data_IF_966814109720
#
_entry.id   IF_966814109720
#
_cell.length_a   1.000
_cell.length_b   1.000
_cell.length_c   1.000
_cell.angle_alpha   90.00
_cell.angle_beta   90.00
_cell.angle_gamma   90.00
#
_symmetry.space_group_name_H-M   'P 1'
#
loop_
_entity.id
_entity.type
_entity.pdbx_description
1 polymer ?
#
# COMPACT_ATOMS: atom_id res chain seq x y z
N UNK A 1 0.16 -11.99 6.34
CA UNK A 1 0.18 -11.20 5.10
C UNK A 1 -1.16 -10.06 4.73
N UNK A 2 -0.46 -9.13 4.59
CA UNK A 2 -1.24 -7.51 4.31
C UNK A 2 -0.83 -6.92 2.70
N UNK A 3 -1.83 -6.43 2.47
CA UNK A 3 -1.63 -5.41 1.49
C UNK A 3 -1.79 -3.77 1.67
N UNK A 4 -1.07 -3.09 1.55
CA UNK A 4 -0.70 -2.00 1.26
C UNK A 4 -1.04 -0.29 0.95
N UNK A 5 -1.67 0.24 1.47
CA UNK A 5 -2.08 1.58 0.74
C UNK A 5 -0.69 2.64 0.82
N UNK A 6 -0.75 3.87 -0.34
CA UNK A 6 0.08 4.42 -0.99
C UNK A 6 1.12 5.39 0.32
N UNK A 7 0.15 5.85 1.33
CA UNK A 7 0.72 7.04 2.30
C UNK A 7 1.73 6.15 3.35
N UNK A 8 0.85 4.82 3.81
CA UNK A 8 1.75 4.06 4.85
C UNK A 8 3.10 3.81 4.00
N UNK A 9 3.09 3.40 2.73
CA UNK A 9 4.31 2.73 2.11
C UNK A 9 5.26 4.53 2.35
N UNK A 10 4.70 5.40 1.62
CA UNK A 10 5.44 6.55 1.78
C UNK A 10 6.36 7.33 2.87
N UNK A 11 5.41 7.04 3.84
CA UNK A 11 5.89 7.49 5.34
C UNK A 11 6.98 5.84 5.95
N UNK A 12 6.77 4.92 5.83
CA UNK A 12 8.02 4.30 5.82
C UNK A 12 9.33 4.40 4.89
N UNK A 13 8.95 5.23 3.68
CA UNK A 13 10.14 5.03 2.56
C UNK A 13 10.75 6.19 2.73
N UNK A 14 9.80 7.00 3.28
CA UNK A 14 10.80 8.72 4.17
C UNK A 14 11.34 8.54 5.57
N UNK A 15 11.47 7.16 6.10
CA UNK A 15 11.67 7.15 7.74
C UNK A 15 10.77 8.19 8.19
N UNK A 16 9.46 8.54 8.40
CA UNK A 16 8.79 9.21 8.77
C UNK A 16 7.49 8.29 10.09
N UNK A 17 8.51 7.20 10.67
CA UNK A 17 7.26 6.34 11.34
C UNK A 17 7.07 7.08 12.88
N UNK A 18 6.54 8.49 12.78
CA UNK A 18 5.77 8.92 13.50
C UNK A 18 4.48 9.13 12.97
N UNK A 19 4.39 9.17 11.56
CA UNK A 19 3.16 9.04 11.09
C UNK A 19 2.52 8.24 10.71
N UNK A 20 3.08 7.03 10.75
CA UNK A 20 1.84 5.49 10.61
C UNK A 20 2.16 5.03 12.25
N UNK A 21 0.39 4.58 11.82
CA UNK A 21 -0.20 3.92 13.29
C UNK A 21 0.51 2.85 13.72
N UNK A 22 0.62 2.86 15.50
CA UNK A 22 1.38 1.98 15.95
C UNK A 22 1.25 -0.04 15.60
N UNK A 23 -0.20 -0.01 14.77
CA UNK A 23 0.14 -1.09 14.05
C UNK A 23 0.88 -1.41 12.87
N UNK A 24 0.41 -0.44 11.85
CA UNK A 24 1.10 -0.36 10.81
C UNK A 24 2.50 -0.21 10.66
N UNK A 25 3.25 0.70 11.88
CA UNK A 25 4.41 0.70 11.63
C UNK A 25 5.22 -0.50 12.46
N UNK A 26 4.29 -1.59 13.56
CA UNK A 26 5.03 -2.71 13.46
C UNK A 26 5.14 -3.50 12.54
N UNK A 27 4.08 -4.02 11.75
CA UNK A 27 4.09 -4.46 10.39
C UNK A 27 4.78 -4.15 9.19
N UNK A 28 5.71 -2.91 9.24
CA UNK A 28 6.89 -2.64 7.79
C UNK A 28 7.97 -2.59 9.04
N UNK A 29 8.14 -2.58 10.19
CA UNK A 29 9.46 -3.53 10.74
C UNK A 29 9.04 -4.56 10.62
N UNK A 30 8.18 -5.63 11.11
CA UNK A 30 7.91 -7.12 10.59
C UNK A 30 8.55 -7.58 9.37
N UNK A 31 8.04 -7.11 8.14
CA UNK A 31 8.36 -6.92 6.85
C UNK A 31 9.97 -6.84 6.89
N UNK A 32 10.58 -5.78 7.35
CA UNK A 32 11.91 -5.57 6.86
C UNK A 32 12.94 -6.36 7.94
N UNK A 33 12.58 -7.32 8.86
CA UNK A 33 12.76 -8.53 9.10
C UNK A 33 12.31 -9.53 8.62
N UNK A 34 11.66 -9.71 7.33
CA UNK A 34 11.22 -10.75 6.73
C UNK A 34 10.34 -12.07 7.69
N UNK A 35 9.34 -11.51 8.90
CA UNK A 35 8.72 -11.89 10.00
C UNK A 35 7.17 -11.65 9.12
N UNK A 36 7.34 -10.98 8.23
CA UNK A 36 5.62 -10.51 7.85
C UNK A 36 5.86 -10.61 5.98
N UNK A 37 5.22 -10.17 5.36
CA UNK A 37 4.98 -10.05 4.23
C UNK A 37 3.90 -8.83 4.18
N UNK A 38 4.24 -7.75 3.22
CA UNK A 38 3.50 -6.87 2.72
C UNK A 38 3.66 -6.75 1.48
N UNK A 39 2.23 -6.81 0.36
CA UNK A 39 2.15 -6.60 -0.68
C UNK A 39 1.71 -5.31 -1.64
N UNK A 40 2.83 -4.69 -1.94
CA UNK A 40 2.45 -3.64 -2.66
C UNK A 40 2.04 -3.75 -4.21
N UNK A 41 0.54 -2.80 -4.51
CA UNK A 41 -0.44 -3.30 -5.68
C UNK A 41 0.78 -2.32 -6.54
N UNK A 42 0.76 -2.45 -7.65
CA UNK A 42 1.81 -2.49 -8.79
C UNK A 42 0.55 -1.03 -9.03
N UNK A 43 -0.77 -0.46 -8.70
CA UNK A 43 -1.37 1.02 -8.55
C UNK A 43 -0.65 1.57 -7.71
N UNK A 44 -0.34 1.03 -6.68
CA UNK A 44 0.30 2.02 -5.49
C UNK A 44 1.57 2.99 -5.67
N UNK A 45 2.46 2.11 -6.35
CA UNK A 45 3.96 2.57 -6.81
C UNK A 45 3.84 3.95 -8.16
N UNK A 46 2.68 3.63 -8.97
CA UNK A 46 2.22 4.38 -10.01
C UNK A 46 1.48 5.79 -9.76
N UNK A 47 0.70 5.47 -8.33
CA UNK A 47 0.31 6.68 -7.72
C UNK A 47 1.60 7.35 -6.96
N UNK A 48 2.54 6.93 -6.44
CA UNK A 48 4.20 7.44 -5.99
C UNK A 48 4.41 8.24 -7.14
N UNK A 49 4.49 7.33 -7.99
CA UNK A 49 5.30 7.83 -9.35
C UNK A 49 4.89 9.65 -9.85
N UNK A 50 3.72 9.44 -9.61
CA UNK A 50 2.84 10.37 -10.58
C UNK A 50 2.60 11.59 -9.00
N UNK A 51 2.77 11.24 -8.03
CA UNK A 51 3.30 12.24 -6.75
C UNK A 51 4.48 13.34 -6.74
N UNK A 52 5.39 11.77 -7.43
CA UNK A 52 6.76 12.50 -7.30
C UNK A 52 7.19 13.33 -8.34
N UNK A 53 6.59 13.40 -9.34
CA UNK A 53 6.38 14.51 -10.78
C UNK A 53 5.92 15.94 -10.40
N UNK A 54 4.49 15.50 -9.51
CA UNK A 54 4.04 16.42 -9.20
C UNK A 54 4.42 17.48 -7.75
N UNK A 55 5.53 16.83 -7.44
CA UNK A 55 7.07 17.73 -6.92
C UNK A 55 6.07 17.26 -5.02
N UNK A 56 4.69 16.42 -4.45
CA UNK A 56 4.20 16.34 -3.38
C UNK A 56 5.13 15.00 -2.94
N UNK A 57 5.59 13.93 -3.52
CA UNK A 57 6.55 13.08 -2.63
C UNK A 57 8.06 12.89 -2.91
N UNK A 58 8.65 13.05 -1.93
CA UNK A 58 10.21 12.94 -2.21
C UNK A 58 11.19 12.03 -1.97
N UNK A 59 11.24 10.92 -2.87
CA UNK A 59 11.84 9.24 -2.39
C UNK A 59 13.52 9.92 -2.00
N UNK A 60 14.43 8.59 -1.21
CA UNK A 60 15.16 8.98 -0.34
C UNK A 60 16.35 8.56 -1.64
N UNK A 61 15.79 8.11 -2.81
CA UNK A 61 16.84 7.24 -3.92
C UNK A 61 15.64 7.43 -5.17
N UNK A 62 16.19 7.57 -6.47
CA UNK A 62 15.99 7.18 -7.81
C UNK A 62 14.55 6.32 -7.72
N UNK A 63 13.67 6.50 -8.47
CA UNK A 63 12.36 5.42 -8.55
C UNK A 63 12.45 4.07 -8.48
N UNK A 64 13.39 3.88 -9.51
CA UNK A 64 13.96 2.24 -10.16
C UNK A 64 14.50 1.57 -9.19
N UNK A 65 15.42 2.29 -8.70
CA UNK A 65 16.02 1.80 -7.48
C UNK A 65 15.49 1.20 -6.27
N UNK A 66 14.46 2.34 -5.51
CA UNK A 66 13.45 2.20 -4.82
C UNK A 66 12.62 1.04 -5.25
N UNK A 67 11.97 0.81 -6.05
CA UNK A 67 11.31 -0.02 -6.58
C UNK A 67 11.86 -1.73 -6.99
N UNK A 68 13.24 -1.80 -6.39
CA UNK A 68 13.91 -2.48 -6.68
C UNK A 68 14.51 -3.02 -5.35
N UNK A 69 14.32 -2.26 -4.52
CA UNK A 69 14.39 -2.72 -3.17
C UNK A 69 13.52 -3.60 -2.74
N UNK A 70 12.00 -3.45 -3.03
CA UNK A 70 11.12 -4.67 -2.58
C UNK A 70 11.14 -5.60 -3.29
N UNK A 71 11.41 -5.74 -4.52
CA UNK A 71 11.78 -7.25 -5.08
C UNK A 71 12.89 -7.83 -4.53
N UNK A 72 13.65 -7.25 -3.88
CA UNK A 72 15.21 -7.77 -2.71
C UNK A 72 14.78 -8.27 -1.91
N UNK A 73 13.55 -7.22 -0.97
CA UNK A 73 13.38 -7.31 0.62
C UNK A 73 12.40 -8.75 0.99
N UNK A 74 12.65 -10.03 1.34
CA UNK A 74 12.05 -10.95 2.08
C UNK A 74 10.68 -10.27 2.26
N UNK A 75 10.52 -9.43 2.59
CA UNK A 75 9.25 -8.92 3.68
C UNK A 75 8.30 -8.30 2.71
N UNK A 76 8.27 -8.25 1.14
CA UNK A 76 7.92 -7.52 0.45
C UNK A 76 7.68 -7.92 -0.75
N UNK A 77 6.45 -7.49 -1.68
CA UNK A 77 6.34 -8.22 -2.86
C UNK A 77 5.17 -7.62 -4.09
N UNK A 78 5.72 -6.72 -4.93
CA UNK A 78 4.78 -6.14 -5.96
C UNK A 78 3.54 -7.08 -6.32
N UNK A 79 2.56 -6.40 -5.91
CA UNK A 79 1.42 -7.35 -6.76
C UNK A 79 1.11 -6.46 -8.27
N UNK A 80 0.39 -7.65 -9.04
CA UNK A 80 0.41 -6.80 -10.32
C UNK A 80 -1.00 -6.13 -10.33
N UNK A 81 -1.47 -5.67 -10.86
CA UNK A 81 -2.55 -4.72 -11.58
C UNK A 81 -3.24 -6.04 -12.63
N UNK A 82 -4.33 -6.63 -12.22
CA UNK A 82 -5.28 -7.51 -13.35
C UNK A 82 -6.85 -7.73 -13.06
N UNK A 83 -7.37 -7.88 -14.08
CA UNK A 83 -8.95 -7.69 -13.91
C UNK A 83 -9.90 -7.85 -12.71
N UNK A 84 -9.03 -9.07 -12.00
CA UNK A 84 -9.80 -9.39 -11.13
C UNK A 84 -9.47 -8.40 -10.08
N UNK A 85 -8.94 -7.72 -9.89
CA UNK A 85 -8.51 -6.38 -8.86
C UNK A 85 -9.05 -5.66 -9.42
N UNK A 86 -9.41 -5.59 -10.71
CA UNK A 86 -10.71 -4.27 -11.03
C UNK A 86 -12.06 -4.96 -11.14
N UNK A 87 -12.18 -6.15 -10.77
CA UNK A 87 -14.00 -6.82 -10.92
C UNK A 87 -14.07 -6.36 -9.20
N UNK A 88 -13.00 -6.76 -8.57
CA UNK A 88 -13.18 -6.76 -6.55
C UNK A 88 -13.38 -4.96 -6.81
N UNK A 89 -12.37 -3.99 -7.48
CA UNK A 89 -12.63 -2.76 -7.50
C UNK A 89 -13.99 -2.29 -7.14
N UNK A 90 -15.29 -2.63 -8.01
CA UNK A 90 -16.37 -2.38 -7.93
C UNK A 90 -17.38 -2.31 -6.89
N UNK A 91 -16.97 -2.82 -5.91
CA UNK A 91 -17.39 -2.43 -4.87
C UNK A 91 -17.19 -1.22 -3.80
N UNK A 92 -16.35 -0.87 -4.30
CA UNK A 92 -16.04 0.03 -3.47
C UNK A 92 -16.66 1.43 -3.71
N UNK A 93 -17.01 2.71 -2.91
CA UNK A 93 -17.26 4.03 -3.37
C UNK A 93 -16.37 5.07 -2.97
N UNK A 94 -15.20 4.93 -3.13
CA UNK A 94 -13.90 5.89 -3.23
C UNK A 94 -14.05 7.10 -3.81
N UNK A 95 -14.00 8.54 -3.65
CA UNK A 95 -14.09 9.38 -4.51
C UNK A 95 -12.68 9.66 -5.63
N UNK A 96 -11.28 8.74 -4.69
CA UNK A 96 -10.44 8.34 -5.40
C UNK A 96 -10.37 7.66 -6.11
N UNK A 97 -10.43 7.10 -7.49
CA UNK A 97 -10.15 5.32 -8.16
C UNK A 97 -9.32 4.51 -7.60
N UNK A 98 -7.85 5.67 -7.46
CA UNK A 98 -7.23 4.61 -6.83
C UNK A 98 -6.99 4.03 -5.55
N UNK A 99 -7.67 5.00 -4.66
CA UNK A 99 -8.17 4.22 -3.57
C UNK A 99 -9.47 2.79 -3.88
N UNK A 100 -10.20 2.52 -4.78
CA UNK A 100 -10.78 2.00 -5.26
C UNK A 100 -9.96 0.34 -5.54
N UNK A 101 -9.13 0.93 -6.77
CA UNK A 101 -7.90 -0.01 -7.23
C UNK A 101 -7.35 -0.93 -5.98
N UNK A 102 -6.94 -0.08 -5.08
CA UNK A 102 -5.78 -0.76 -4.27
C UNK A 102 -6.68 -1.56 -2.91
N UNK A 103 -8.25 -1.40 -2.73
CA UNK A 103 -9.11 -1.85 -2.24
C UNK A 103 -9.65 -3.01 -2.71
N UNK A 104 -9.65 -2.82 -3.91
CA UNK A 104 -9.83 -4.24 -4.83
C UNK A 104 -8.84 -5.16 -4.76
N UNK A 105 -7.72 -4.51 -5.00
CA UNK A 105 -6.51 -5.49 -4.62
C UNK A 105 -6.38 -6.36 -3.41
N UNK A 106 -6.40 -5.84 -2.39
CA UNK A 106 -6.61 -6.34 -1.13
C UNK A 106 -7.93 -7.29 -0.91
N UNK A 107 -8.94 -7.11 -1.77
CA UNK A 107 -10.09 -7.71 -1.64
C UNK A 107 -9.96 -8.91 -2.14
N UNK A 108 -9.11 -9.08 -3.55
CA UNK A 108 -8.80 -10.35 -4.62
C UNK A 108 -7.81 -10.96 -3.57
N UNK A 109 -6.83 -10.57 -3.38
CA UNK A 109 -6.09 -10.93 -2.35
C UNK A 109 -6.45 -11.65 -1.05
N UNK A 110 -7.83 -11.67 -0.54
CA UNK A 110 -8.00 -11.53 1.28
C UNK A 110 -7.63 -11.51 1.90
N UNK A 111 -6.83 -10.01 1.75
CA UNK A 111 -6.13 -9.39 3.25
C UNK A 111 -6.19 -8.44 3.81
N UNK A 112 -5.96 -8.13 4.71
CA UNK A 112 -6.22 -6.52 5.53
C UNK A 112 -5.27 -5.52 4.74
N UNK A 113 -5.83 -4.55 4.84
CA UNK A 113 -4.96 -3.41 4.19
C UNK A 113 -4.92 -2.24 4.99
N UNK A 114 -3.77 -1.96 5.37
CA UNK A 114 -2.90 -0.85 5.86
C UNK A 114 -3.09 0.29 5.15
N UNK A 115 -4.07 0.61 5.82
CA UNK A 115 -4.57 2.58 5.69
C UNK A 115 -4.87 3.22 6.93
N UNK A 116 -4.75 4.41 6.98
CA UNK A 116 -5.13 5.38 7.88
C UNK A 116 -6.54 5.14 7.66
N UNK A 117 -7.55 4.87 8.56
CA UNK A 117 -8.98 4.84 8.25
C UNK A 117 -9.84 6.37 8.23
N UNK A 118 -10.23 6.73 6.81
CA UNK A 118 -10.73 7.83 6.86
C UNK A 118 -12.52 7.47 6.72
N UNK A 119 -12.90 6.48 6.10
CA UNK A 119 -14.66 6.36 5.48
C UNK A 119 -14.72 4.71 6.55
N UNK A 120 -15.00 4.95 7.27
CA UNK A 120 -15.91 3.95 7.96
C UNK A 120 -16.65 2.69 7.48
N UNK A 121 -17.51 3.58 5.89
CA UNK A 121 -18.13 2.80 4.91
C UNK A 121 -17.99 1.72 4.13
N UNK A 122 -16.28 1.65 4.44
CA UNK A 122 -15.34 0.53 3.76
C UNK A 122 -14.67 -0.37 4.38
N UNK A 123 -15.10 -0.34 5.70
CA UNK A 123 -14.50 -1.28 6.81
C UNK A 123 -15.39 -2.63 6.73
N UNK A 124 -16.59 -2.39 6.11
CA UNK A 124 -17.25 -3.50 6.37
C UNK A 124 -17.23 -4.58 5.12
N UNK A 125 -16.32 -4.31 4.08
CA UNK A 125 -15.92 -4.93 3.19
C UNK A 125 -14.55 -5.27 3.35
N UNK A 126 -13.86 -5.09 4.15
CA UNK A 126 -12.17 -5.06 4.05
C UNK A 126 -11.90 -4.53 5.42
N UNK A 127 -11.10 -5.41 6.07
CA UNK A 127 -10.76 -4.71 7.25
C UNK A 127 -8.95 -4.07 7.35
N UNK A 128 -9.23 -3.02 7.81
CA UNK A 128 -8.27 -2.14 7.84
C UNK A 128 -7.26 -2.21 8.88
N UNK A 129 -5.99 -1.17 8.65
CA UNK A 129 -5.45 -1.61 9.89
C UNK A 129 -4.33 -0.33 9.86
N UNK A 130 -4.15 0.31 10.94
CA UNK A 130 -3.34 1.30 11.41
C UNK A 130 -2.93 2.18 12.66
#
# INVERSE_FOLDING_TARGET
MYVTDTHPLVYFAQMKPARLGRRARRLFRDAEDGRSLIYIPAIVLWEVWMRVVEGDFTLPMRFDHWCRGFDEAPGFAVEPLNWRCIDESRQFSFNDPFDCLIAGTAAHLGMPLIRKDADISASDLIETIW
#
